data_IF_625812285679
#
_entry.id   IF_625812285679
#
_cell.length_a   1.000
_cell.length_b   1.000
_cell.length_c   1.000
_cell.angle_alpha   90.00
_cell.angle_beta   90.00
_cell.angle_gamma   90.00
#
_symmetry.space_group_name_H-M   'P 1'
#
loop_
_entity.id
_entity.type
_entity.pdbx_description
1 polymer ?
#
# COMPACT_ATOMS: atom_id res chain seq x y z
N UNK A 1 26.74 -5.46 -3.71
CA UNK A 1 26.98 -4.82 -5.46
C UNK A 1 26.44 -3.45 -5.00
N UNK A 2 27.29 -2.56 -5.38
CA UNK A 2 26.95 -1.11 -5.15
C UNK A 2 25.90 -0.41 -6.11
N UNK A 3 25.42 0.78 -6.03
CA UNK A 3 24.31 1.34 -6.67
C UNK A 3 25.38 2.04 -7.41
N UNK A 4 25.05 2.27 -8.99
CA UNK A 4 25.46 3.10 -9.86
C UNK A 4 25.04 4.79 -9.63
N UNK A 5 25.59 6.02 -10.26
CA UNK A 5 25.18 7.29 -10.04
C UNK A 5 24.17 7.49 -10.26
N UNK A 6 23.43 7.07 -11.68
CA UNK A 6 22.25 6.89 -11.93
C UNK A 6 21.36 6.19 -10.51
N UNK A 7 21.11 5.65 -10.29
CA UNK A 7 20.01 4.61 -9.44
C UNK A 7 20.32 5.23 -8.01
N UNK A 8 21.61 6.08 -7.74
CA UNK A 8 21.49 6.62 -6.42
C UNK A 8 20.25 8.20 -6.69
N UNK A 9 21.16 8.69 -7.87
CA UNK A 9 20.09 10.30 -8.21
C UNK A 9 18.48 9.75 -7.99
N UNK A 10 18.29 8.16 -8.72
CA UNK A 10 16.80 7.89 -8.61
C UNK A 10 15.78 7.82 -7.09
N UNK A 11 17.28 7.11 -6.21
CA UNK A 11 16.92 6.36 -5.13
C UNK A 11 16.91 8.09 -4.00
N UNK A 12 17.10 9.32 -4.30
CA UNK A 12 17.64 10.55 -3.77
C UNK A 12 16.22 10.28 -4.08
N UNK A 13 15.77 11.35 -5.12
CA UNK A 13 14.88 11.81 -5.79
C UNK A 13 13.36 11.05 -4.75
N UNK A 14 13.68 9.53 -5.53
CA UNK A 14 12.14 8.71 -4.90
C UNK A 14 12.16 8.96 -3.31
N UNK A 15 13.45 9.02 -2.60
CA UNK A 15 13.21 9.20 -0.72
C UNK A 15 12.76 10.49 -0.38
N UNK A 16 13.11 12.05 -1.38
CA UNK A 16 12.25 13.22 -0.91
C UNK A 16 10.87 12.80 -1.34
N UNK A 17 10.49 12.44 -2.59
CA UNK A 17 8.90 12.68 -2.74
C UNK A 17 8.71 11.47 -1.99
N UNK A 18 8.40 10.15 -1.36
CA UNK A 18 8.20 8.96 -0.77
C UNK A 18 8.40 9.43 0.88
N UNK A 19 9.06 10.01 1.59
CA UNK A 19 9.24 10.49 2.42
C UNK A 19 9.39 11.60 3.05
N UNK A 20 9.95 12.43 2.29
CA UNK A 20 10.14 14.08 2.48
C UNK A 20 8.92 14.82 2.34
N UNK A 21 7.80 14.47 1.73
CA UNK A 21 6.56 15.03 1.27
C UNK A 21 5.59 14.37 2.34
N UNK A 22 5.41 13.22 2.35
CA UNK A 22 4.83 12.42 3.81
C UNK A 22 5.16 12.49 5.10
N UNK A 23 5.86 13.33 5.96
CA UNK A 23 6.69 14.03 6.89
C UNK A 23 5.98 15.53 7.03
N UNK A 24 6.35 16.33 5.68
CA UNK A 24 6.27 17.46 5.79
C UNK A 24 4.66 17.70 6.04
N UNK A 25 3.52 17.10 5.29
CA UNK A 25 2.30 16.68 5.60
C UNK A 25 1.81 16.48 6.85
N UNK A 26 2.89 15.28 7.06
CA UNK A 26 2.73 14.74 8.48
C UNK A 26 2.57 15.67 9.38
N UNK A 27 3.35 16.91 9.53
CA UNK A 27 3.23 18.08 11.01
C UNK A 27 1.41 18.99 10.38
N UNK A 28 1.15 19.07 8.56
CA UNK A 28 0.44 19.91 8.79
C UNK A 28 -0.61 18.95 9.44
N UNK A 29 -0.97 17.65 9.26
CA UNK A 29 -1.92 16.39 9.95
C UNK A 29 -1.87 16.51 11.12
N UNK A 30 -0.89 16.67 12.05
CA UNK A 30 -0.93 16.67 13.24
C UNK A 30 -1.04 18.43 13.55
N UNK A 31 -0.97 18.97 13.05
CA UNK A 31 -1.88 20.39 13.00
C UNK A 31 -3.30 20.81 13.19
N UNK A 32 -3.35 20.05 12.46
CA UNK A 32 -5.23 19.67 11.76
C UNK A 32 -5.81 18.74 12.67
N UNK A 33 -4.90 17.75 13.45
CA UNK A 33 -5.68 17.12 14.12
C UNK A 33 -5.84 17.66 15.50
N UNK A 34 -4.74 18.75 15.77
CA UNK A 34 -5.05 19.22 17.04
C UNK A 34 -6.26 20.35 17.46
N UNK A 35 -6.42 20.76 15.75
CA UNK A 35 -7.15 21.66 15.96
C UNK A 35 -9.28 21.11 15.72
N UNK A 36 -9.04 20.22 15.84
CA UNK A 36 -9.83 18.97 15.92
C UNK A 36 -10.72 19.22 14.16
N UNK A 37 -9.54 18.93 13.09
CA UNK A 37 -10.06 18.61 11.81
C UNK A 37 -10.00 17.61 11.54
N UNK A 38 -11.07 17.30 10.64
CA UNK A 38 -10.71 16.09 9.82
C UNK A 38 -9.76 16.03 9.22
N UNK A 39 -8.66 14.70 9.10
CA UNK A 39 -7.27 14.54 8.50
C UNK A 39 -7.48 13.42 7.26
N UNK A 40 -8.87 13.27 7.19
CA UNK A 40 -8.86 11.93 6.30
C UNK A 40 -8.46 12.15 4.78
N UNK A 41 -7.96 13.16 4.29
CA UNK A 41 -7.53 13.59 2.92
C UNK A 41 -6.14 13.20 2.93
N UNK A 42 -5.38 13.44 4.18
CA UNK A 42 -4.04 12.86 4.51
C UNK A 42 -3.73 11.48 3.93
N UNK A 43 -3.98 10.42 4.30
CA UNK A 43 -3.48 8.80 4.48
C UNK A 43 -4.05 8.59 2.69
N UNK A 44 -5.15 9.42 2.10
CA UNK A 44 -5.72 8.82 0.61
C UNK A 44 -4.72 9.57 -0.31
N UNK A 45 -3.81 11.05 0.09
CA UNK A 45 -3.25 11.40 -0.70
C UNK A 45 -1.54 10.84 -0.54
N UNK A 46 -0.76 10.70 0.63
CA UNK A 46 -0.46 9.81 0.92
C UNK A 46 0.01 8.65 0.06
N UNK A 47 -1.00 7.86 0.13
CA UNK A 47 -0.53 6.73 -0.80
C UNK A 47 -0.06 6.79 -2.52
N UNK A 48 -0.26 7.70 -2.98
CA UNK A 48 0.20 8.20 -4.24
C UNK A 48 1.77 8.41 -4.19
N UNK A 49 2.57 8.84 -3.19
CA UNK A 49 3.84 9.71 -3.03
C UNK A 49 4.56 8.64 -3.63
N UNK A 50 5.00 7.40 -3.11
CA UNK A 50 5.99 6.11 -3.47
C UNK A 50 5.92 5.99 -5.19
N UNK A 51 4.67 5.86 -5.62
CA UNK A 51 4.78 5.82 -7.01
C UNK A 51 5.56 7.23 -7.47
N UNK A 52 4.55 8.21 -7.32
CA UNK A 52 4.95 9.67 -7.56
C UNK A 52 6.33 9.47 -7.85
N UNK A 53 7.29 9.28 -6.77
CA UNK A 53 8.67 9.73 -6.54
C UNK A 53 9.66 8.73 -7.60
N UNK A 54 8.89 7.95 -8.24
CA UNK A 54 9.61 6.77 -9.16
C UNK A 54 9.46 7.20 -10.19
N UNK A 55 8.49 7.95 -10.53
CA UNK A 55 8.23 8.29 -11.70
C UNK A 55 8.32 9.36 -12.26
N UNK A 56 8.74 10.41 -11.19
CA UNK A 56 9.62 11.54 -11.09
C UNK A 56 10.92 11.57 -11.46
N UNK A 57 11.46 10.56 -11.26
CA UNK A 57 12.86 9.95 -10.72
C UNK A 57 13.31 9.43 -12.44
N UNK A 58 12.61 8.46 -12.54
CA UNK A 58 12.47 8.46 -14.36
C UNK A 58 11.98 9.72 -15.65
N UNK A 59 11.39 10.17 -15.91
CA UNK A 59 10.77 11.36 -15.90
C UNK A 59 11.83 12.27 -16.17
N UNK A 60 13.12 12.39 -14.89
CA UNK A 60 14.43 13.40 -14.95
C UNK A 60 15.12 12.28 -15.49
N UNK A 61 15.82 11.12 -15.03
CA UNK A 61 17.28 10.56 -15.30
C UNK A 61 17.23 9.52 -16.56
N UNK A 62 15.67 9.66 -17.15
CA UNK A 62 15.56 8.42 -18.72
C UNK A 62 15.14 9.12 -19.71
N UNK A 63 15.63 10.68 -19.38
CA UNK A 63 14.84 11.64 -20.73
C UNK A 63 15.04 11.04 -22.25
N UNK A 64 15.81 10.50 -22.59
CA UNK A 64 15.92 9.71 -23.76
C UNK A 64 15.36 8.32 -24.04
N UNK A 65 14.61 8.05 -23.44
CA UNK A 65 14.22 6.51 -23.62
C UNK A 65 12.87 6.90 -23.92
N UNK A 66 12.50 6.66 -25.36
CA UNK A 66 11.36 6.74 -26.05
C UNK A 66 10.10 5.80 -25.61
N UNK A 67 10.55 4.31 -25.30
CA UNK A 67 9.68 3.59 -24.42
C UNK A 67 9.17 3.71 -23.28
N UNK A 68 9.03 5.21 -22.61
CA UNK A 68 8.67 5.60 -21.10
C UNK A 68 7.02 5.47 -21.37
N UNK A 69 6.18 5.18 -20.79
CA UNK A 69 4.79 5.85 -20.83
C UNK A 69 4.22 6.73 -20.44
N UNK A 70 5.02 7.73 -21.00
CA UNK A 70 5.23 9.22 -20.05
C UNK A 70 3.50 9.63 -20.08
N UNK A 71 2.41 9.64 -21.08
CA UNK A 71 0.99 10.19 -21.07
C UNK A 71 0.56 9.52 -19.15
N UNK A 72 0.94 8.06 -18.73
CA UNK A 72 0.72 7.46 -17.62
C UNK A 72 1.12 7.71 -16.63
N UNK A 73 2.56 8.28 -16.83
CA UNK A 73 3.11 9.00 -15.42
C UNK A 73 3.17 10.33 -15.04
N UNK A 74 2.66 11.31 -16.26
CA UNK A 74 2.56 12.70 -16.20
C UNK A 74 1.02 12.78 -15.81
N UNK A 75 -0.01 12.21 -15.64
CA UNK A 75 -1.45 11.66 -15.63
C UNK A 75 -1.11 11.59 -13.89
N UNK A 76 -0.89 10.18 -13.61
CA UNK A 76 -0.27 10.19 -12.19
C UNK A 76 0.12 10.79 -11.39
N UNK A 77 1.47 12.06 -12.23
CA UNK A 77 1.86 13.06 -11.18
C UNK A 77 1.43 13.95 -11.12
N UNK A 78 0.44 14.50 -11.89
CA UNK A 78 -0.86 15.00 -12.05
C UNK A 78 -1.97 15.01 -10.82
N UNK A 79 -2.29 13.41 -10.97
CA UNK A 79 -3.64 13.06 -9.63
C UNK A 79 -2.60 13.41 -8.32
N UNK A 80 -1.32 13.23 -8.25
CA UNK A 80 -0.32 13.21 -6.90
C UNK A 80 -1.37 15.02 -6.44
N UNK A 81 -0.31 15.39 -7.35
CA UNK A 81 -0.34 17.09 -7.03
C UNK A 81 -1.78 17.74 -6.85
N UNK A 82 -2.54 17.36 -7.35
CA UNK A 82 -4.21 17.59 -6.88
C UNK A 82 -4.68 17.12 -5.75
N UNK A 83 -3.79 15.82 -5.28
CA UNK A 83 -3.95 15.02 -3.97
C UNK A 83 -3.56 16.11 -2.71
N UNK A 84 -2.12 16.54 -3.41
CA UNK A 84 -1.17 16.68 -2.00
C UNK A 84 -1.71 18.26 -1.74
N UNK A 85 -2.63 19.39 -3.04
CA UNK A 85 -2.92 20.57 -2.89
C UNK A 85 -4.01 20.32 -2.46
N UNK A 86 -4.95 19.50 -2.30
CA UNK A 86 -6.17 18.97 -1.43
C UNK A 86 -6.01 18.77 0.12
N UNK A 87 -4.81 18.06 -0.05
CA UNK A 87 -4.67 17.98 1.91
C UNK A 87 -3.84 19.09 2.27
N UNK A 88 -3.29 19.95 1.37
CA UNK A 88 -2.92 21.31 2.10
C UNK A 88 -4.05 22.26 2.08
N UNK A 89 -5.09 22.34 1.40
CA UNK A 89 -6.36 23.20 1.40
C UNK A 89 -7.43 23.02 2.72
N UNK A 90 -6.88 21.34 2.94
CA UNK A 90 -7.78 21.01 4.01
C UNK A 90 -7.32 21.74 5.21
N UNK A 91 -6.27 22.20 5.65
CA UNK A 91 -5.79 22.96 6.88
C UNK A 91 -6.24 24.44 6.54
N UNK A 92 -5.89 25.49 5.92
CA UNK A 92 -6.58 26.59 5.68
C UNK A 92 -7.41 27.12 5.81
N UNK A 93 -8.17 26.58 6.50
CA UNK A 93 -9.70 26.84 6.82
C UNK A 93 -10.78 27.48 5.23
N UNK A 94 -10.15 27.17 4.41
CA UNK A 94 -10.83 27.42 3.20
C UNK A 94 -12.11 26.51 3.37
N UNK A 95 -13.47 26.74 3.64
CA UNK A 95 -14.99 25.36 4.05
C UNK A 95 -14.92 25.24 2.56
N UNK A 96 -15.33 23.31 2.72
CA UNK A 96 -15.20 23.00 1.62
C UNK A 96 -15.27 21.20 2.37
N UNK A 97 -16.32 20.38 1.59
CA UNK A 97 -15.55 19.14 1.96
C UNK A 97 -14.82 18.24 0.62
N UNK A 98 -13.63 18.73 1.97
CA UNK A 98 -12.35 18.22 1.27
C UNK A 98 -12.28 16.78 0.92
N UNK A 99 -12.90 15.76 1.72
CA UNK A 99 -12.84 14.39 1.63
C UNK A 99 -12.96 13.70 0.06
N UNK A 100 -14.88 14.59 0.02
CA UNK A 100 -15.03 14.23 -1.35
C UNK A 100 -14.48 14.48 -2.34
N UNK A 101 -13.57 16.13 -2.60
CA UNK A 101 -12.80 16.45 -3.48
C UNK A 101 -11.81 15.51 -3.99
N UNK A 102 -11.33 15.00 -2.38
CA UNK A 102 -9.99 13.58 -2.59
C UNK A 102 -10.38 12.61 -3.06
N UNK A 103 -11.59 12.41 -2.79
CA UNK A 103 -12.52 10.88 -3.37
C UNK A 103 -12.99 11.16 -4.91
N UNK A 104 -13.05 12.34 -5.63
CA UNK A 104 -13.40 12.27 -7.37
C UNK A 104 -11.94 12.42 -7.57
N UNK A 105 -10.52 13.06 -7.49
CA UNK A 105 -9.49 13.09 -7.83
C UNK A 105 -9.17 11.63 -7.94
N UNK A 106 -9.52 10.38 -6.87
CA UNK A 106 -9.32 9.53 -6.82
C UNK A 106 -9.86 8.53 -7.72
N UNK A 107 -10.99 8.93 -8.03
CA UNK A 107 -11.95 8.08 -8.74
C UNK A 107 -11.46 8.97 -10.84
N UNK A 108 -11.40 10.29 -11.02
CA UNK A 108 -11.25 10.80 -12.20
C UNK A 108 -9.58 10.40 -12.33
N UNK A 109 -8.61 9.88 -10.92
CA UNK A 109 -7.52 9.85 -11.86
C UNK A 109 -7.02 8.68 -12.00
N UNK A 110 -8.00 7.33 -11.72
CA UNK A 110 -8.04 5.94 -11.57
C UNK A 110 -8.64 5.55 -12.86
N UNK A 111 -9.56 6.77 -13.15
CA UNK A 111 -10.16 5.96 -14.72
C UNK A 111 -9.30 6.43 -15.78
N UNK A 112 -8.69 7.74 -15.42
CA UNK A 112 -7.64 8.44 -16.68
C UNK A 112 -6.44 7.53 -16.76
N UNK A 113 -5.79 7.07 -15.53
CA UNK A 113 -4.94 6.25 -15.39
C UNK A 113 -5.20 4.61 -16.17
N UNK A 114 -6.22 4.25 -15.80
CA UNK A 114 -6.89 3.75 -16.65
C UNK A 114 -6.75 2.96 -18.06
N UNK A 115 -7.34 3.94 -18.23
CA UNK A 115 -7.22 4.33 -19.74
C UNK A 115 -6.35 4.51 -20.36
N UNK A 116 -5.28 5.57 -19.98
CA UNK A 116 -3.69 5.90 -20.78
C UNK A 116 -2.77 4.70 -20.58
N UNK A 117 -3.28 3.43 -19.60
CA UNK A 117 -2.36 2.14 -19.31
C UNK A 117 -3.12 1.64 -20.17
N UNK A 118 -4.38 1.22 -20.61
CA UNK A 118 -5.06 0.34 -21.44
C UNK A 118 -4.60 0.69 -23.20
N UNK A 119 -4.58 2.07 -23.43
CA UNK A 119 -4.29 2.25 -24.53
C UNK A 119 -3.00 2.26 -25.23
N UNK A 120 -2.06 2.32 -23.57
CA UNK A 120 -0.75 2.33 -24.05
C UNK A 120 -0.34 0.46 -24.58
N UNK A 121 1.13 0.80 -25.88
CA UNK A 121 1.79 -0.05 -26.55
C UNK A 121 2.32 -1.33 -25.19
N UNK A 122 1.68 -2.15 -26.02
CA UNK A 122 2.34 -3.76 -24.52
C UNK A 122 3.66 -3.43 -24.24
N UNK A 123 4.67 -3.27 -25.14
CA UNK A 123 6.15 -3.09 -25.18
C UNK A 123 6.49 -1.66 -24.29
N UNK A 124 6.22 -1.23 -24.00
CA UNK A 124 6.02 0.32 -22.90
C UNK A 124 5.84 -0.32 -21.71
N UNK A 125 4.39 -0.97 -21.77
CA UNK A 125 3.80 -1.38 -19.98
C UNK A 125 4.56 -2.59 -19.87
N UNK A 126 5.03 -3.46 -20.50
CA UNK A 126 6.31 -4.79 -20.28
C UNK A 126 7.31 -3.90 -19.65
N UNK A 127 8.29 -3.01 -20.38
CA UNK A 127 9.23 -2.11 -20.30
C UNK A 127 9.34 -1.38 -18.70
N UNK A 128 8.31 -1.25 -18.06
CA UNK A 128 8.01 -0.15 -16.88
C UNK A 128 7.29 -1.19 -15.90
N UNK A 129 7.58 -2.68 -16.36
CA UNK A 129 6.63 -3.34 -15.66
C UNK A 129 4.97 -3.35 -15.09
N UNK A 130 4.46 -2.73 -15.93
CA UNK A 130 2.98 -2.17 -15.89
C UNK A 130 1.83 -3.27 -16.53
N UNK A 131 3.11 -4.58 -17.31
CA UNK A 131 2.13 -5.77 -18.02
C UNK A 131 1.66 -6.24 -16.46
N UNK A 132 0.69 -7.08 -16.66
CA UNK A 132 0.03 -8.51 -16.29
C UNK A 132 1.11 -9.24 -16.64
N UNK A 133 1.37 -10.28 -15.79
CA UNK A 133 2.25 -11.56 -16.46
C UNK A 133 2.02 -12.56 -15.55
N UNK A 134 2.15 -14.01 -16.03
CA UNK A 134 1.65 -15.09 -14.92
C UNK A 134 0.26 -15.03 -14.17
N UNK A 135 -0.59 -14.75 -14.82
CA UNK A 135 -2.00 -14.96 -15.11
C UNK A 135 -2.76 -15.87 -14.45
N UNK A 136 -2.48 -17.25 -14.42
CA UNK A 136 -3.04 -18.66 -13.61
C UNK A 136 -2.18 -18.67 -12.13
N UNK A 137 -0.84 -17.93 -12.03
CA UNK A 137 -0.25 -17.86 -10.64
C UNK A 137 -0.65 -16.61 -10.16
N UNK A 138 -1.31 -15.60 -10.73
CA UNK A 138 -1.56 -14.20 -10.07
C UNK A 138 -3.03 -14.66 -9.16
N UNK A 139 -3.92 -15.00 -10.22
CA UNK A 139 -5.34 -16.07 -9.29
C UNK A 139 -4.95 -16.63 -8.53
N UNK A 140 -4.08 -17.85 -8.37
CA UNK A 140 -3.62 -18.39 -7.57
C UNK A 140 -3.16 -17.78 -6.03
N UNK A 141 -2.36 -16.33 -6.20
CA UNK A 141 -1.38 -15.83 -5.11
C UNK A 141 -2.82 -15.21 -4.69
N UNK A 142 -3.63 -14.76 -5.42
CA UNK A 142 -4.76 -13.66 -4.84
C UNK A 142 -5.86 -14.52 -3.51
N UNK A 143 -6.02 -16.08 -4.07
CA UNK A 143 -7.13 -16.44 -3.86
C UNK A 143 -6.21 -16.83 -2.70
N UNK A 144 -5.05 -17.46 -2.49
CA UNK A 144 -4.60 -17.79 -1.39
C UNK A 144 -4.59 -16.85 -0.38
N UNK A 145 -4.18 -15.34 -0.81
CA UNK A 145 -3.98 -14.45 0.10
C UNK A 145 -5.72 -13.91 0.90
N UNK A 146 -6.67 -14.55 0.17
CA UNK A 146 -7.83 -14.64 1.15
C UNK A 146 -8.24 -15.25 2.29
N UNK A 147 -7.76 -16.54 1.11
CA UNK A 147 -7.97 -17.42 2.05
C UNK A 147 -7.16 -17.89 3.65
N UNK A 148 -5.95 -17.08 3.49
CA UNK A 148 -5.25 -16.94 4.49
C UNK A 148 -5.48 -15.41 5.35
N UNK A 149 -6.17 -14.43 4.81
CA UNK A 149 -6.95 -13.30 5.21
C UNK A 149 -8.11 -14.10 6.69
N UNK A 150 -8.91 -14.96 5.97
CA UNK A 150 -10.22 -15.31 6.34
C UNK A 150 -9.31 -16.01 7.42
N UNK A 151 -8.60 -17.12 7.11
CA UNK A 151 -8.25 -17.61 8.32
C UNK A 151 -7.46 -16.96 9.62
N UNK A 152 -6.55 -15.96 9.57
CA UNK A 152 -6.22 -15.04 10.31
C UNK A 152 -7.12 -14.24 10.95
N UNK A 153 -8.48 -14.16 10.59
CA UNK A 153 -9.33 -13.27 11.24
C UNK A 153 -10.42 -14.69 12.28
N UNK A 154 -10.25 -15.66 11.40
CA UNK A 154 -10.60 -16.81 12.75
C UNK A 154 -9.86 -16.90 13.55
N UNK A 155 -8.57 -17.42 12.90
CA UNK A 155 -8.14 -17.37 14.63
C UNK A 155 -8.02 -16.27 15.59
N UNK A 156 -7.85 -15.04 15.03
CA UNK A 156 -8.04 -13.91 16.05
C UNK A 156 -9.54 -13.87 16.70
N UNK A 157 -10.74 -14.23 16.10
CA UNK A 157 -11.58 -14.78 16.70
C UNK A 157 -12.04 -15.66 17.49
N UNK A 158 -11.64 -16.92 17.54
CA UNK A 158 -11.12 -18.00 17.98
C UNK A 158 -10.26 -17.48 19.23
N UNK A 159 -9.57 -16.69 19.43
CA UNK A 159 -8.73 -16.96 20.84
C UNK A 159 -9.10 -15.47 21.38
N UNK A 160 -10.15 -14.77 20.72
CA UNK A 160 -11.05 -13.86 21.60
C UNK A 160 -11.86 -14.15 21.71
N UNK A 161 -12.45 -15.78 22.15
CA UNK A 161 -13.93 -16.15 22.19
C UNK A 161 -15.16 -15.96 21.63
N UNK A 162 -14.64 -15.09 20.26
CA UNK A 162 -15.61 -14.01 19.28
C UNK A 162 -15.77 -15.03 18.23
N UNK A 163 -15.88 -16.30 17.94
CA UNK A 163 -16.12 -17.26 16.73
C UNK A 163 -17.41 -16.94 16.29
N UNK A 164 -18.19 -16.50 17.27
CA UNK A 164 -20.05 -16.38 16.73
C UNK A 164 -20.16 -15.01 15.52
N UNK A 165 -19.58 -14.15 16.18
CA UNK A 165 -19.06 -12.98 14.94
C UNK A 165 -18.78 -13.24 13.27
N UNK A 166 -18.44 -13.98 13.14
CA UNK A 166 -18.15 -14.78 11.99
C UNK A 166 -19.52 -15.64 11.33
N UNK A 167 -20.38 -16.00 12.37
CA UNK A 167 -21.45 -16.20 11.85
C UNK A 167 -22.70 -15.19 11.43
N UNK A 168 -22.07 -14.32 12.14
CA UNK A 168 -23.59 -12.91 12.26
C UNK A 168 -22.87 -11.99 10.91
N UNK A 169 -21.36 -12.03 10.59
CA UNK A 169 -20.91 -10.98 9.41
C UNK A 169 -21.62 -12.23 8.15
N UNK A 170 -21.06 -12.96 8.06
CA UNK A 170 -21.72 -14.32 6.93
C UNK A 170 -23.22 -14.09 6.83
N UNK A 171 -23.96 -13.80 7.74
CA UNK A 171 -25.40 -13.84 7.12
C UNK A 171 -26.08 -12.77 7.24
N UNK A 172 -25.33 -11.32 7.30
CA UNK A 172 -25.41 -10.10 7.09
C UNK A 172 -25.37 -9.77 5.39
N UNK A 173 -26.91 -9.18 4.95
CA UNK A 173 -26.78 -9.02 3.88
C UNK A 173 -25.73 -7.63 3.49
N UNK A 174 -25.74 -6.79 3.92
CA UNK A 174 -24.74 -5.64 4.00
C UNK A 174 -22.95 -6.29 3.27
N UNK A 175 -22.61 -7.59 4.20
CA UNK A 175 -21.45 -8.14 3.60
C UNK A 175 -21.17 -8.32 2.23
N UNK A 176 -21.95 -8.96 1.47
CA UNK A 176 -22.32 -9.61 0.27
C UNK A 176 -22.44 -8.42 -0.55
N UNK A 177 -23.50 -7.66 -0.22
CA UNK A 177 -23.35 -5.86 -1.16
C UNK A 177 -21.63 -5.26 -1.14
N UNK A 178 -21.23 -4.87 0.13
CA UNK A 178 -19.77 -4.58 0.47
C UNK A 178 -18.77 -5.56 -0.73
N UNK A 179 -18.71 -6.94 0.05
CA UNK A 179 -17.64 -7.76 -1.17
C UNK A 179 -17.68 -7.28 -2.93
N UNK A 180 -19.14 -7.18 -3.02
CA UNK A 180 -19.37 -7.06 -4.64
C UNK A 180 -18.94 -5.61 -4.95
N UNK A 181 -18.88 -4.62 -4.23
CA UNK A 181 -18.72 -3.20 -4.11
C UNK A 181 -16.92 -3.02 -3.97
N UNK A 182 -16.11 -4.09 -3.45
CA UNK A 182 -15.03 -3.73 -3.56
C UNK A 182 -14.46 -4.23 -5.02
N UNK A 183 -15.10 -5.55 -5.18
CA UNK A 183 -14.19 -5.92 -6.70
C UNK A 183 -14.20 -4.78 -7.74
N UNK A 184 -16.00 -3.84 -7.84
CA UNK A 184 -15.83 -2.41 -8.42
C UNK A 184 -15.02 -1.75 -8.00
N UNK A 185 -15.19 -1.12 -6.95
CA UNK A 185 -13.98 0.33 -6.54
C UNK A 185 -13.07 -0.35 -6.23
N UNK A 186 -12.25 -1.55 -6.85
CA UNK A 186 -10.94 -1.49 -7.43
C UNK A 186 -10.50 -0.49 -8.09
N UNK A 187 -11.13 -0.34 -9.69
CA UNK A 187 -11.11 0.09 -10.67
C UNK A 187 -11.04 1.67 -10.96
N UNK A 188 -12.14 2.25 -9.38
CA UNK A 188 -11.91 3.68 -9.03
C UNK A 188 -10.86 4.20 -7.81
N UNK A 189 -10.00 3.08 -7.49
CA UNK A 189 -9.29 3.51 -6.63
C UNK A 189 -7.60 2.75 -6.70
N UNK A 190 -7.24 2.08 -7.92
CA UNK A 190 -6.31 1.57 -7.83
C UNK A 190 -5.51 2.48 -7.84
N UNK A 191 -4.95 3.62 -8.34
CA UNK A 191 -4.51 4.35 -8.36
C UNK A 191 -3.16 4.67 -6.90
N UNK A 192 -4.37 4.87 -5.70
CA UNK A 192 -3.67 4.65 -4.30
C UNK A 192 -2.93 3.66 -4.03
N UNK A 193 -3.23 2.60 -4.31
CA UNK A 193 -2.60 1.13 -3.73
C UNK A 193 -1.49 0.66 -4.94
N UNK A 194 -1.58 0.94 -6.22
CA UNK A 194 -0.54 1.15 -7.40
C UNK A 194 0.76 2.03 -6.37
N UNK A 195 0.05 2.95 -6.14
CA UNK A 195 1.06 4.35 -5.45
C UNK A 195 1.94 4.18 -4.46
N UNK A 196 1.64 2.88 -3.59
CA UNK A 196 2.69 2.35 -2.75
C UNK A 196 3.30 1.30 -3.48
N UNK A 197 2.53 0.31 -3.94
CA UNK A 197 2.87 -0.49 -4.88
C UNK A 197 4.33 -0.57 -5.78
N UNK A 198 4.36 0.55 -6.47
CA UNK A 198 4.97 0.69 -7.55
C UNK A 198 6.31 1.13 -6.76
N UNK A 199 5.97 2.02 -5.88
CA UNK A 199 7.10 2.57 -4.88
C UNK A 199 8.09 1.26 -4.64
N UNK A 200 6.78 0.86 -3.77
CA UNK A 200 7.87 -0.25 -2.84
C UNK A 200 8.38 -1.73 -3.36
N UNK A 201 7.64 -2.21 -4.34
CA UNK A 201 7.82 -3.58 -4.57
C UNK A 201 8.27 -3.70 -6.08
N UNK A 202 7.89 -2.81 -6.75
CA UNK A 202 8.39 -2.58 -8.14
C UNK A 202 10.02 -2.24 -8.14
N UNK A 203 9.98 -0.93 -7.74
CA UNK A 203 11.00 0.01 -7.47
C UNK A 203 12.40 -0.11 -6.23
N UNK A 204 12.20 0.10 -4.90
CA UNK A 204 12.35 -0.25 -3.31
C UNK A 204 13.18 -1.59 -3.52
N UNK A 205 12.36 -2.73 -3.54
CA UNK A 205 12.34 -4.01 -3.25
C UNK A 205 13.49 -4.36 -4.26
N UNK A 206 13.56 -4.43 -5.30
CA UNK A 206 14.82 -5.06 -6.01
C UNK A 206 16.18 -4.20 -5.49
N UNK A 207 15.92 -2.87 -5.55
CA UNK A 207 17.12 -2.30 -4.64
C UNK A 207 17.76 -2.99 -3.67
N UNK A 208 16.90 -3.16 -2.76
CA UNK A 208 17.58 -3.76 -1.41
C UNK A 208 17.61 -5.02 -1.24
N UNK A 209 16.99 -5.83 -2.33
CA UNK A 209 17.24 -7.19 -2.57
C UNK A 209 19.03 -7.67 -3.03
N UNK A 210 19.23 -6.27 -3.81
CA UNK A 210 20.52 -6.24 -4.64
C UNK A 210 21.50 -5.96 -4.09
N UNK A 211 21.13 -5.62 -3.06
CA UNK A 211 22.19 -4.81 -1.87
C UNK A 211 22.89 -5.50 -0.77
N UNK A 212 21.29 -6.29 -0.20
CA UNK A 212 21.46 -7.34 1.39
C UNK A 212 20.97 -8.72 0.97
N UNK A 213 20.49 -8.96 -0.41
CA UNK A 213 20.06 -10.03 -0.58
C UNK A 213 18.51 -10.72 -0.70
N UNK A 214 17.78 -11.24 -1.16
CA UNK A 214 16.22 -11.13 -1.51
C UNK A 214 15.43 -11.89 -0.22
N UNK A 215 16.52 -12.26 1.35
CA UNK A 215 15.18 -12.41 2.54
C UNK A 215 15.77 -10.85 3.11
N UNK A 216 16.52 -10.48 3.28
CA UNK A 216 17.14 -9.21 4.06
C UNK A 216 16.43 -7.82 3.55
N UNK A 217 16.42 -7.96 2.21
CA UNK A 217 16.20 -6.78 1.34
C UNK A 217 14.54 -7.17 1.61
N UNK A 218 13.38 -8.07 1.74
CA UNK A 218 12.41 -8.08 2.03
C UNK A 218 12.21 -7.50 3.71
N UNK A 219 12.95 -7.75 4.18
CA UNK A 219 12.38 -7.20 6.07
C UNK A 219 12.79 -5.91 5.69
N UNK A 220 14.00 -5.54 5.38
CA UNK A 220 14.66 -3.97 5.24
C UNK A 220 13.30 -2.84 4.63
N UNK A 221 12.97 -3.84 3.46
CA UNK A 221 11.67 -2.63 2.89
C UNK A 221 10.06 -3.43 3.78
N UNK A 222 9.85 -4.06 4.31
CA UNK A 222 9.20 -3.87 5.41
C UNK A 222 9.16 -3.01 6.36
N UNK A 223 10.18 -2.43 7.17
CA UNK A 223 10.87 -1.59 8.35
C UNK A 223 10.70 -0.37 7.32
N UNK A 224 11.21 -0.30 6.35
CA UNK A 224 11.15 1.50 6.05
C UNK A 224 9.46 1.64 5.71
N UNK A 225 8.79 0.62 4.64
CA UNK A 225 7.33 0.98 4.80
C UNK A 225 6.54 1.14 6.29
N UNK A 226 6.83 0.26 7.22
CA UNK A 226 6.38 0.58 8.40
C UNK A 226 6.67 1.94 9.09
N UNK A 227 7.74 2.38 8.94
CA UNK A 227 8.43 3.83 8.97
C UNK A 227 7.73 4.98 8.54
N UNK A 228 7.60 4.82 6.87
CA UNK A 228 6.74 5.96 6.13
C UNK A 228 4.95 5.76 6.46
N UNK A 229 4.48 5.17 7.48
CA UNK A 229 3.47 5.31 8.05
C UNK A 229 3.20 6.38 9.15
N UNK A 230 4.62 6.55 9.94
CA UNK A 230 4.72 7.35 11.29
C UNK A 230 3.79 8.23 11.27
N UNK A 231 3.31 9.64 10.45
CA UNK A 231 2.58 10.14 10.95
C UNK A 231 0.86 10.09 10.46
N UNK A 232 0.98 8.68 9.82
CA UNK A 232 -1.15 8.41 9.74
C UNK A 232 -0.91 7.94 11.31
N UNK A 233 -0.48 7.10 11.62
CA UNK A 233 -0.44 6.10 12.75
C UNK A 233 -0.88 7.07 14.38
N UNK A 234 -0.15 8.51 14.25
CA UNK A 234 -0.45 9.11 15.63
C UNK A 234 -1.53 10.17 14.87
N UNK A 235 -1.90 10.25 14.20
CA UNK A 235 -2.84 11.48 13.95
C UNK A 235 -4.17 10.97 13.05
N UNK A 236 -4.22 9.69 12.50
CA UNK A 236 -5.47 9.54 11.94
C UNK A 236 -6.00 7.67 12.54
N UNK A 237 -4.70 7.12 12.15
CA UNK A 237 -5.30 5.54 13.31
C UNK A 237 -5.66 5.61 14.83
N UNK A 238 -4.56 6.22 14.97
CA UNK A 238 -4.90 6.52 16.47
C UNK A 238 -4.58 8.39 17.49
N UNK A 239 -4.84 7.92 18.36
CA UNK A 239 -4.60 9.36 18.71
C UNK A 239 -3.14 9.34 19.65
N UNK A 240 -2.50 10.55 19.38
CA UNK A 240 -0.96 10.77 19.94
C UNK A 240 -0.16 10.06 21.61
N UNK A 241 -1.37 10.04 21.83
CA UNK A 241 -1.09 9.41 23.06
C UNK A 241 -0.62 7.92 22.84
N UNK A 242 -1.71 7.18 21.76
CA UNK A 242 -0.90 5.90 21.49
C UNK A 242 -0.05 5.51 19.79
N UNK A 243 0.40 6.58 19.68
CA UNK A 243 0.95 6.83 18.32
C UNK A 243 1.71 5.97 18.34
N UNK A 244 2.90 5.62 19.63
CA UNK A 244 4.04 4.73 19.52
C UNK A 244 3.41 2.94 19.38
N UNK A 245 2.32 2.84 20.03
CA UNK A 245 1.69 1.67 19.86
C UNK A 245 1.80 1.49 18.55
N UNK A 246 0.55 2.46 17.84
CA UNK A 246 0.48 1.95 16.43
C UNK A 246 1.30 1.80 15.41
N UNK A 247 2.62 2.96 15.56
CA UNK A 247 3.65 2.49 14.98
C UNK A 247 4.42 0.95 15.17
N UNK A 248 4.12 0.63 16.18
CA UNK A 248 5.15 -0.67 16.75
C UNK A 248 3.80 -1.77 15.93
N UNK A 249 2.84 -1.57 15.99
CA UNK A 249 1.81 -2.74 15.25
C UNK A 249 2.06 -2.53 14.16
N UNK A 250 1.82 -1.38 13.28
CA UNK A 250 2.17 -1.42 11.68
C UNK A 250 3.49 -1.87 11.34
N UNK A 251 4.35 -1.44 12.29
CA UNK A 251 5.43 -2.64 11.73
C UNK A 251 5.82 -4.02 11.43
N UNK A 252 5.16 -4.58 12.41
CA UNK A 252 4.68 -6.15 12.59
C UNK A 252 3.52 -5.90 11.10
N UNK A 253 2.52 -5.25 11.20
CA UNK A 253 1.94 -5.76 9.72
C UNK A 253 2.55 -5.23 8.69
N UNK A 254 3.16 -4.19 8.49
CA UNK A 254 4.02 -4.14 7.25
C UNK A 254 5.68 -4.72 7.22
N UNK A 255 5.99 -5.31 7.77
CA UNK A 255 7.10 -6.52 7.82
C UNK A 255 6.51 -7.47 7.60
N UNK A 256 5.30 -8.43 8.29
CA UNK A 256 4.48 -9.71 7.69
C UNK A 256 4.07 -9.76 6.75
N UNK A 257 3.12 -8.87 6.30
CA UNK A 257 2.27 -8.33 4.99
C UNK A 257 3.27 -8.57 4.14
N UNK A 258 4.59 -7.43 4.21
CA UNK A 258 5.26 -7.29 3.13
C UNK A 258 6.06 -8.63 2.92
N UNK A 259 6.56 -9.74 3.65
CA UNK A 259 7.19 -10.85 3.20
C UNK A 259 6.10 -11.72 2.20
N UNK A 260 4.87 -11.08 2.06
CA UNK A 260 3.86 -12.43 1.16
C UNK A 260 3.72 -11.79 0.03
N UNK A 261 3.45 -9.89 0.07
CA UNK A 261 3.91 -9.42 -0.93
C UNK A 261 4.77 -9.72 -1.74
N UNK A 262 6.21 -9.43 -1.41
CA UNK A 262 7.25 -9.57 -2.00
C UNK A 262 6.72 -11.20 -2.70
N UNK A 263 6.86 -12.53 -1.89
CA UNK A 263 6.45 -13.46 -2.39
C UNK A 263 5.51 -13.84 -3.64
N UNK A 264 4.23 -13.15 -3.62
CA UNK A 264 3.54 -12.91 -4.34
C UNK A 264 3.82 -11.98 -5.55
N UNK A 265 4.82 -11.50 -5.68
CA UNK A 265 5.23 -10.51 -6.62
C UNK A 265 6.72 -11.42 -7.16
N UNK A 266 7.51 -11.67 -6.57
CA UNK A 266 8.58 -12.42 -7.19
C UNK A 266 7.84 -13.39 -7.74
N UNK A 267 6.75 -14.28 -7.09
CA UNK A 267 6.33 -15.81 -7.80
C UNK A 267 5.53 -15.41 -9.06
N UNK A 268 4.89 -14.43 -9.29
CA UNK A 268 4.16 -13.73 -10.34
C UNK A 268 4.42 -12.64 -11.47
N UNK A 269 5.71 -12.17 -11.13
CA UNK A 269 6.16 -11.24 -11.95
C UNK A 269 5.21 -9.82 -12.47
N UNK A 270 4.49 -9.79 -11.18
CA UNK A 270 3.36 -8.89 -12.42
C UNK A 270 3.13 -7.74 -11.08
N UNK A 271 2.64 -6.91 -11.02
CA UNK A 271 2.78 -5.67 -10.07
C UNK A 271 1.30 -5.61 -9.90
N UNK A 272 0.35 -6.01 -10.37
CA UNK A 272 -1.12 -6.17 -10.26
C UNK A 272 -1.42 -6.89 -8.78
N UNK A 273 -0.58 -7.76 -8.96
CA UNK A 273 -0.68 -8.97 -7.59
C UNK A 273 -1.07 -8.10 -6.53
N UNK A 274 0.33 -7.76 -6.17
CA UNK A 274 0.18 -6.75 -4.65
C UNK A 274 -0.68 -6.16 -4.65
N UNK A 275 -0.83 -5.12 -5.41
CA UNK A 275 -1.74 -4.01 -5.91
C UNK A 275 -2.84 -4.72 -5.28
N UNK A 276 -3.70 -5.70 -6.34
CA UNK A 276 -4.94 -6.06 -5.55
C UNK A 276 -4.74 -6.74 -4.16
N UNK A 277 -3.71 -7.48 -3.50
CA UNK A 277 -3.47 -7.95 -2.38
C UNK A 277 -3.56 -7.06 -1.44
N UNK A 278 -3.21 -5.38 -1.66
CA UNK A 278 -2.86 -4.38 -0.81
C UNK A 278 -4.60 -4.07 -0.97
N UNK A 279 -4.63 -3.65 -1.87
CA UNK A 279 -6.17 -2.97 -2.15
C UNK A 279 -7.63 -4.15 -0.98
N UNK A 280 -7.08 -5.57 -1.21
CA UNK A 280 -8.15 -6.14 -0.42
C UNK A 280 -7.68 -6.06 0.90
N UNK A 281 -6.14 -6.15 1.57
CA UNK A 281 -6.14 -5.88 2.73
C UNK A 281 -7.05 -4.90 3.33
N UNK A 282 -6.50 -3.75 2.73
CA UNK A 282 -7.15 -2.40 3.33
C UNK A 282 -8.81 -2.43 3.23
N UNK A 283 -9.19 -3.25 2.39
CA UNK A 283 -11.08 -2.54 1.87
C UNK A 283 -11.97 -3.69 2.69
N UNK A 284 -11.04 -5.20 3.17
CA UNK A 284 -11.39 -6.08 3.74
C UNK A 284 -12.10 -5.99 5.13
N UNK A 285 -10.93 -4.70 6.01
CA UNK A 285 -11.57 -4.59 7.34
C UNK A 285 -12.82 -3.82 7.70
N UNK A 286 -13.47 -3.16 7.13
CA UNK A 286 -14.87 -2.90 7.31
C UNK A 286 -16.01 -4.01 7.31
N UNK A 287 -15.32 -4.81 6.94
CA UNK A 287 -16.21 -5.92 6.34
C UNK A 287 -16.13 -6.85 7.55
N UNK A 288 -14.94 -7.58 7.63
CA UNK A 288 -14.66 -8.41 8.44
C UNK A 288 -14.58 -8.10 10.17
N UNK A 289 -14.91 -6.71 10.16
CA UNK A 289 -14.94 -6.62 11.40
C UNK A 289 -16.36 -6.22 11.92
N UNK A 290 -17.50 -6.45 11.13
CA UNK A 290 -18.73 -6.17 11.00
C UNK A 290 -19.43 -4.72 10.98
N UNK A 291 -18.57 -3.69 10.77
CA UNK A 291 -18.77 -2.56 10.80
C UNK A 291 -19.24 -1.77 9.72
N UNK A 292 -18.69 -2.59 8.86
CA UNK A 292 -18.97 -1.60 7.76
C UNK A 292 -18.82 -0.27 7.13
N UNK A 293 -18.01 0.24 7.75
CA UNK A 293 -17.52 1.78 7.95
C UNK A 293 -16.34 1.88 7.88
N UNK A 294 -15.79 3.03 6.93
CA UNK A 294 -14.48 3.41 6.50
C UNK A 294 -13.47 4.10 7.86
N UNK A 295 -14.65 4.32 8.83
CA UNK A 295 -14.30 4.65 9.96
C UNK A 295 -13.96 4.36 10.89
N UNK A 296 -13.60 3.25 10.65
CA UNK A 296 -13.01 1.90 11.80
C UNK A 296 -11.63 1.50 11.60
N UNK A 297 -11.05 2.23 10.93
CA UNK A 297 -9.43 2.48 11.00
C UNK A 297 -9.06 3.94 11.33
N UNK A 298 -9.95 4.88 11.67
CA UNK A 298 -9.39 6.09 12.66
C UNK A 298 -10.24 5.78 14.17
N UNK A 299 -9.07 6.31 14.40
CA UNK A 299 -9.13 6.60 16.16
C UNK A 299 -9.35 5.03 17.06
N UNK A 300 -8.57 4.42 16.20
CA UNK A 300 -8.45 3.02 16.49
C UNK A 300 -7.64 3.01 18.10
N UNK A 301 -8.73 2.13 19.58
CA UNK A 301 -8.08 1.98 20.63
C UNK A 301 -6.88 0.85 20.49
N UNK A 302 -5.34 1.11 20.84
CA UNK A 302 -4.54 -0.27 20.81
C UNK A 302 -3.82 0.20 21.58
N UNK A 303 -3.47 -1.18 22.42
CA UNK A 303 -2.53 -1.63 23.50
C UNK A 303 -0.89 -2.43 23.16
N UNK A 304 -0.11 -2.37 23.97
CA UNK A 304 0.65 -2.99 24.22
C UNK A 304 0.38 -4.92 24.21
N UNK A 305 -0.62 -4.98 25.03
CA UNK A 305 -1.09 -6.63 25.05
C UNK A 305 -1.44 -6.96 23.55
N UNK A 306 -2.35 -6.48 22.55
CA UNK A 306 -2.22 -6.53 21.29
C UNK A 306 -1.38 -6.87 20.55
N UNK A 307 -0.02 -6.74 20.45
CA UNK A 307 1.02 -6.73 19.69
C UNK A 307 1.92 -7.80 19.60
N UNK A 308 1.46 -8.46 20.69
CA UNK A 308 2.04 -9.75 21.14
C UNK A 308 1.67 -11.12 19.85
N UNK A 309 0.32 -10.98 20.38
CA UNK A 309 -0.33 -12.13 19.54
C UNK A 309 -0.71 -11.70 17.95
N UNK A 310 -0.81 -10.32 17.64
CA UNK A 310 -0.60 -9.72 16.35
C UNK A 310 0.52 -9.92 15.70
N UNK A 311 1.93 -10.23 16.28
CA UNK A 311 3.08 -10.71 16.16
C UNK A 311 3.01 -12.07 15.50
N UNK A 312 2.78 -12.99 16.59
CA UNK A 312 3.03 -14.35 16.67
C UNK A 312 2.11 -14.45 15.32
N UNK A 313 0.50 -14.51 15.69
CA UNK A 313 -0.38 -14.90 14.55
C UNK A 313 -0.07 -13.91 13.03
N UNK A 314 0.50 -12.81 12.64
CA UNK A 314 0.98 -12.78 11.26
C UNK A 314 2.26 -13.04 11.07
N UNK A 315 3.00 -13.20 11.79
CA UNK A 315 4.39 -13.93 11.98
C UNK A 315 4.37 -15.66 11.13
N UNK A 316 3.24 -15.93 11.91
CA UNK A 316 3.25 -17.76 11.37
C UNK A 316 2.40 -17.69 10.14
N UNK A 317 1.25 -16.91 9.71
CA UNK A 317 0.79 -16.73 8.50
C UNK A 317 1.50 -16.70 7.36
N UNK A 318 1.96 -15.08 7.36
CA UNK A 318 2.98 -14.99 6.24
C UNK A 318 4.47 -15.19 6.25
N UNK A 319 4.70 -15.51 7.96
CA UNK A 319 6.90 -15.28 7.99
C UNK A 319 6.88 -16.38 7.43
N UNK A 320 6.02 -17.53 7.09
CA UNK A 320 6.15 -18.79 6.50
C UNK A 320 6.87 -18.63 5.12
N UNK A 321 6.27 -17.69 4.56
CA UNK A 321 6.87 -17.44 3.37
C UNK A 321 8.33 -17.37 2.79
N UNK A 322 9.22 -16.70 3.66
CA UNK A 322 10.66 -16.09 3.58
C UNK A 322 11.25 -17.48 2.95
N UNK A 323 10.63 -18.56 3.58
CA UNK A 323 11.18 -20.23 3.17
C UNK A 323 11.32 -20.54 1.88
N UNK A 324 10.92 -19.92 1.35
CA UNK A 324 9.74 -20.76 0.14
C UNK A 324 11.09 -20.42 -0.82
N UNK A 325 11.06 -21.17 -2.04
CA UNK A 325 11.87 -20.97 -3.01
C UNK A 325 12.27 -19.63 -3.72
N UNK A 326 11.38 -18.98 -3.79
CA UNK A 326 11.29 -17.83 -4.09
C UNK A 326 12.72 -16.62 -3.58
N UNK A 327 12.68 -16.93 -2.57
CA UNK A 327 13.99 -16.58 -1.49
C UNK A 327 15.17 -17.07 -0.96
N UNK A 328 15.34 -18.15 -1.78
CA UNK A 328 16.84 -18.96 -1.57
C UNK A 328 17.64 -17.95 -2.75
N UNK A 329 18.68 -17.54 -2.13
CA UNK A 329 20.51 -17.23 -2.74
C UNK A 329 19.74 -18.67 -4.28
N UNK A 330 20.40 -18.15 -5.60
CA UNK A 330 20.24 -19.08 -6.33
C UNK A 330 21.77 -19.61 -6.23
N UNK A 331 22.14 -20.45 -6.53
CA UNK A 331 22.83 -21.48 -6.16
C UNK A 331 23.45 -21.56 -7.82
N UNK A 332 24.64 -20.77 -7.59
CA UNK A 332 25.48 -20.55 -9.33
C UNK A 332 25.96 -22.10 -9.39
N UNK A 333 25.43 -22.98 -10.16
CA UNK A 333 25.60 -24.03 -10.79
C UNK A 333 27.41 -23.40 -11.15
N UNK A 334 28.36 -23.94 -10.53
CA UNK A 334 29.61 -23.79 -10.92
C UNK A 334 29.87 -24.75 -12.19
#
# INVERSE_FOLDING_TARGET
MKLTKIEKKQLLIFVIVAYGITYLLGVLMGYSYSAGKDVSVFPNAQMLYPAAGVMLAYLITRKTDSNMPRRFFVSYLIATVLMIMCAICSVTGIGGNWLLICQFILIGGSIVCGILLLTDKKERRSRYGLRGKNAKLSVFCILLFVVLYILRTAISYGVSGQLWMLGEIAVNPLTWVMLISILVNFFFAFIAFFGEEYGWRYYLQPLLQKRFGKRAGVLLLGVVWGLWHMPVNFFYYTNPADGIISMAGQQITCITLGIFFAYAYMKTENIWVPVILHFLNNNLVPVISGSYSASVIQDQSVSWAMLVPALILNGVIFGGFLFSRVFRKEEIKA
#
